data_IF_060836876869
#
_entry.id   IF_060836876869
#
_cell.length_a   1.000
_cell.length_b   1.000
_cell.length_c   1.000
_cell.angle_alpha   90.00
_cell.angle_beta   90.00
_cell.angle_gamma   90.00
#
_symmetry.space_group_name_H-M   'P 1'
#
loop_
_entity.id
_entity.type
_entity.pdbx_description
1 polymer ?
#
# COMPACT_ATOMS: atom_id res chain seq x y z
N UNK A 1 -24.51 6.22 19.25
CA UNK A 1 -25.11 6.00 18.04
C UNK A 1 -24.50 4.39 18.13
N UNK A 2 -25.41 3.45 17.37
CA UNK A 2 -24.99 2.12 16.84
C UNK A 2 -23.85 2.31 15.72
N UNK A 3 -22.52 1.99 15.93
CA UNK A 3 -21.19 2.36 14.86
C UNK A 3 -21.44 0.88 13.77
N UNK A 4 -21.56 1.30 12.66
CA UNK A 4 -21.37 0.52 11.33
C UNK A 4 -19.95 -0.27 11.59
N UNK A 5 -19.81 -1.17 11.01
CA UNK A 5 -18.22 -2.38 11.24
C UNK A 5 -17.38 -1.27 10.28
N UNK A 6 -17.44 -0.50 9.32
CA UNK A 6 -16.34 0.45 8.94
C UNK A 6 -15.48 1.16 9.77
N UNK A 7 -16.54 2.28 10.68
CA UNK A 7 -16.56 2.71 11.74
C UNK A 7 -15.76 2.01 12.94
N UNK A 8 -16.26 0.86 13.20
CA UNK A 8 -15.53 0.52 14.17
C UNK A 8 -13.68 -0.01 13.87
N UNK A 9 -13.90 -0.64 12.72
CA UNK A 9 -12.12 -0.81 12.07
C UNK A 9 -11.60 0.14 12.20
N UNK A 10 -11.65 1.58 11.55
CA UNK A 10 -11.43 2.91 11.20
C UNK A 10 -11.10 3.32 12.72
N UNK A 11 -12.01 2.97 13.69
CA UNK A 11 -11.86 3.98 15.39
C UNK A 11 -10.71 2.84 15.93
N UNK A 12 -10.85 1.18 15.67
CA UNK A 12 -9.50 0.95 15.99
C UNK A 12 -8.27 0.92 15.43
N UNK A 13 -8.00 1.25 14.65
CA UNK A 13 -6.51 2.34 13.70
C UNK A 13 -6.36 3.19 13.63
N UNK A 14 -7.18 4.29 14.50
CA UNK A 14 -7.27 5.64 14.19
C UNK A 14 -5.66 5.88 15.33
N UNK A 15 -4.83 6.89 14.48
CA UNK A 15 -3.83 7.39 14.95
C UNK A 15 -3.98 9.34 15.72
N UNK A 16 -5.02 9.71 14.32
CA UNK A 16 -4.67 11.06 14.83
C UNK A 16 -6.42 11.39 14.45
N UNK A 17 -7.28 12.55 14.47
CA UNK A 17 -8.22 13.49 13.97
C UNK A 17 -9.26 13.01 14.52
N UNK A 18 -10.50 13.22 13.92
CA UNK A 18 -11.58 12.73 14.42
C UNK A 18 -12.40 12.06 13.12
N UNK A 19 -13.33 10.70 13.59
CA UNK A 19 -14.21 10.27 12.22
C UNK A 19 -15.56 10.89 12.18
N UNK A 20 -15.30 12.18 11.51
CA UNK A 20 -16.22 12.89 11.28
C UNK A 20 -15.92 13.14 9.69
N UNK A 21 -17.52 12.97 8.97
CA UNK A 21 -16.71 13.16 7.63
C UNK A 21 -16.60 14.29 7.01
N UNK A 22 -15.55 14.57 6.33
CA UNK A 22 -14.79 15.48 5.46
C UNK A 22 -13.46 15.85 5.50
N UNK A 23 -13.28 15.74 7.64
CA UNK A 23 -11.98 15.68 8.27
C UNK A 23 -11.20 14.67 7.83
N UNK A 24 -9.59 15.06 7.89
CA UNK A 24 -8.57 13.76 7.72
C UNK A 24 -8.51 13.65 9.30
N UNK A 25 -7.55 12.43 8.85
CA UNK A 25 -7.33 11.47 9.69
C UNK A 25 -6.06 10.58 9.44
N UNK A 26 -5.38 10.22 10.92
CA UNK A 26 -3.97 9.42 10.52
C UNK A 26 -4.43 8.24 10.74
N UNK A 27 -4.39 7.06 10.06
CA UNK A 27 -4.72 5.60 10.67
C UNK A 27 -3.07 4.52 10.47
N UNK A 28 -3.41 3.40 11.16
CA UNK A 28 -2.56 2.71 10.88
C UNK A 28 -2.80 1.91 9.83
N UNK A 29 -1.57 1.36 8.55
CA UNK A 29 -1.67 0.36 7.95
C UNK A 29 -1.14 -1.03 8.42
N UNK A 30 -1.71 -1.68 8.62
CA UNK A 30 -1.49 -3.23 8.88
C UNK A 30 -1.00 -4.15 7.70
N UNK A 31 -1.26 -3.81 6.60
CA UNK A 31 -1.01 -4.16 5.31
C UNK A 31 -1.13 -3.33 3.89
N UNK A 32 0.03 -3.74 3.10
CA UNK A 32 0.48 -3.32 1.81
C UNK A 32 0.27 -4.37 0.99
N UNK A 33 -0.49 -4.24 -0.46
CA UNK A 33 -0.39 -5.13 -1.02
C UNK A 33 0.08 -4.34 -2.64
N UNK A 34 0.87 -4.56 -3.29
CA UNK A 34 0.95 -4.01 -4.30
C UNK A 34 0.75 -5.41 -5.49
N UNK A 35 0.38 -4.84 -6.63
CA UNK A 35 0.87 -5.30 -8.24
C UNK A 35 1.80 -5.02 -9.11
N UNK A 36 2.34 -5.84 -9.98
CA UNK A 36 3.79 -5.78 -10.62
C UNK A 36 3.26 -4.86 -11.69
N UNK A 37 2.16 -4.21 -11.92
CA UNK A 37 1.33 -2.91 -12.98
C UNK A 37 1.56 -1.44 -12.26
N UNK A 38 1.33 -1.43 -11.00
CA UNK A 38 1.66 -0.67 -10.18
C UNK A 38 2.86 -0.40 -8.87
N UNK A 39 3.54 -1.57 -9.16
CA UNK A 39 4.65 -1.80 -7.87
C UNK A 39 5.62 -1.57 -7.54
N UNK A 40 6.06 -1.32 -9.42
CA UNK A 40 7.68 -0.60 -9.66
C UNK A 40 7.63 0.69 -9.05
N UNK A 41 6.57 1.50 -9.56
CA UNK A 41 6.15 2.69 -8.94
C UNK A 41 6.26 3.31 -7.97
N UNK A 42 5.65 2.08 -7.06
CA UNK A 42 5.72 2.34 -5.77
C UNK A 42 6.48 2.15 -4.98
N UNK A 43 7.49 1.22 -5.51
CA UNK A 43 8.72 0.61 -4.60
C UNK A 43 9.92 2.14 -4.77
N UNK A 44 9.81 2.27 -6.32
CA UNK A 44 10.41 3.83 -6.78
C UNK A 44 10.53 4.91 -5.70
N UNK A 45 9.20 5.34 -5.76
CA UNK A 45 8.76 6.54 -4.95
C UNK A 45 9.33 5.61 -3.00
N UNK A 46 9.03 4.58 -2.45
CA UNK A 46 9.88 4.36 -1.03
C UNK A 46 10.75 4.33 -1.27
N UNK A 47 11.37 3.94 -2.19
CA UNK A 47 13.04 4.01 -2.41
C UNK A 47 13.52 5.84 -2.16
N UNK A 48 12.70 6.27 -2.80
CA UNK A 48 13.58 7.88 -2.83
C UNK A 48 12.78 8.16 -1.26
N UNK A 49 11.50 7.99 -0.35
CA UNK A 49 11.69 8.48 0.78
C UNK A 49 12.65 8.16 1.55
N UNK A 50 13.95 6.97 1.40
CA UNK A 50 15.04 7.54 2.07
C UNK A 50 14.76 5.99 3.39
N UNK A 51 14.17 5.42 3.12
CA UNK A 51 13.44 4.47 4.44
C UNK A 51 14.59 3.23 3.82
N UNK A 52 14.70 2.10 5.17
CA UNK A 52 15.50 0.76 4.91
C UNK A 52 15.36 0.17 4.93
N UNK A 53 13.38 0.25 5.09
CA UNK A 53 12.42 -0.87 5.41
C UNK A 53 11.33 -0.46 5.72
N UNK A 54 10.22 -0.96 5.02
CA UNK A 54 8.72 -0.49 5.18
C UNK A 54 8.27 -0.86 6.46
N UNK A 55 7.66 -0.26 7.51
CA UNK A 55 6.40 -0.22 8.75
C UNK A 55 5.30 -1.08 8.60
N UNK A 56 4.91 -1.67 7.70
CA UNK A 56 3.71 -1.99 7.52
C UNK A 56 4.02 -3.30 8.39
N UNK A 57 2.77 -4.15 8.82
CA UNK A 57 3.47 -5.62 9.40
C UNK A 57 3.44 -6.37 8.24
N UNK A 58 2.58 -6.25 7.42
CA UNK A 58 3.24 -7.12 6.16
C UNK A 58 3.44 -6.24 4.66
N UNK A 59 3.90 -6.39 3.91
CA UNK A 59 3.97 -5.89 2.69
C UNK A 59 4.19 -7.10 1.46
N UNK A 60 3.36 -7.05 0.56
CA UNK A 60 3.37 -8.46 -0.51
C UNK A 60 3.47 -7.71 -1.87
N UNK A 61 4.04 -8.07 -2.52
CA UNK A 61 4.31 -7.71 -4.25
C UNK A 61 3.54 -8.91 -4.87
N UNK A 62 2.73 -8.73 -5.83
CA UNK A 62 2.14 -9.48 -6.20
C UNK A 62 2.52 -9.51 -8.24
N UNK A 63 2.92 -10.32 -8.63
CA UNK A 63 3.37 -10.98 -9.87
C UNK A 63 2.38 -11.60 -10.85
N UNK A 64 1.57 -10.56 -11.03
CA UNK A 64 0.42 -11.43 -12.11
C UNK A 64 -0.37 -10.22 -13.13
N UNK A 65 -0.25 -9.62 -13.32
CA UNK A 65 -0.55 -8.45 -14.38
C UNK A 65 0.25 -8.14 -15.84
N UNK A 66 1.48 -8.72 -15.62
CA UNK A 66 2.79 -8.49 -16.61
C UNK A 66 3.22 -9.58 -16.85
N UNK A 67 2.18 -10.64 -16.71
CA UNK A 67 2.91 -12.25 -17.06
C UNK A 67 3.69 -12.29 -18.63
N UNK A 68 3.22 -11.54 -19.67
CA UNK A 68 3.33 -11.37 -20.78
C UNK A 68 4.24 -10.58 -20.94
N UNK A 69 5.83 -10.85 -21.42
CA UNK A 69 7.00 -10.00 -21.49
C UNK A 69 7.26 -10.05 -22.87
N UNK A 70 6.05 -9.35 -23.72
CA UNK A 70 6.16 -8.83 -25.13
C UNK A 70 7.38 -8.08 -25.36
N UNK A 71 8.41 -7.65 -24.33
CA UNK A 71 9.33 -6.48 -24.57
C UNK A 71 10.23 -6.40 -23.36
N UNK A 72 11.14 -6.16 -23.71
CA UNK A 72 11.87 -5.88 -21.79
C UNK A 72 11.56 -5.38 -20.99
N UNK A 73 10.52 -4.35 -20.85
CA UNK A 73 10.11 -3.54 -19.82
C UNK A 73 9.60 -4.75 -18.73
N UNK A 74 8.54 -5.13 -19.03
CA UNK A 74 8.04 -5.79 -18.13
C UNK A 74 9.22 -7.02 -17.19
N UNK A 75 10.27 -7.46 -17.79
CA UNK A 75 11.38 -7.99 -17.43
C UNK A 75 12.30 -7.52 -16.34
N UNK A 76 12.48 -6.17 -16.94
CA UNK A 76 13.10 -5.17 -16.11
C UNK A 76 12.49 -4.91 -15.44
N UNK A 77 11.27 -4.59 -15.09
CA UNK A 77 10.56 -4.60 -13.88
C UNK A 77 10.20 -5.47 -13.02
N UNK A 78 10.04 -6.65 -13.12
CA UNK A 78 10.06 -8.09 -12.31
C UNK A 78 11.14 -8.21 -11.86
N UNK A 79 12.13 -8.05 -12.76
CA UNK A 79 13.71 -8.29 -12.00
C UNK A 79 14.25 -7.07 -10.62
N UNK A 80 13.38 -5.77 -10.70
CA UNK A 80 13.53 -4.97 -9.83
C UNK A 80 12.46 -5.12 -8.52
N UNK A 81 11.26 -5.74 -8.76
CA UNK A 81 10.77 -6.33 -8.29
C UNK A 81 10.73 -7.10 -6.88
#
# INVERSE_FOLDING_TARGET
>A
MKKNLTQKILESHLVEGRLVPGEEIAITIDQTLLQDATGTMAMLEFEAMGLDRVRAELSAQYVDHNLLQTDHKNADDHAYL
#
